data_IF_392237187704
#
_entry.id   IF_392237187704
#
_cell.length_a   1.000
_cell.length_b   1.000
_cell.length_c   1.000
_cell.angle_alpha   90.00
_cell.angle_beta   90.00
_cell.angle_gamma   90.00
#
_symmetry.space_group_name_H-M   'P 1'
#
loop_
_entity.id
_entity.type
_entity.pdbx_description
1 polymer ?
#
# COMPACT_ATOMS: atom_id res chain seq x y z
N UNK A 1 -0.58 -29.13 39.62
CA UNK A 1 -0.30 -27.55 39.18
C UNK A 1 -1.34 -27.72 38.48
N UNK A 2 -2.74 -26.71 38.16
CA UNK A 2 -3.85 -26.95 37.49
C UNK A 2 -3.71 -26.28 36.11
N UNK A 3 -4.39 -26.97 35.06
CA UNK A 3 -4.05 -26.78 33.78
C UNK A 3 -4.85 -25.41 33.80
N UNK A 4 -4.42 -24.45 33.05
CA UNK A 4 -4.74 -23.31 32.50
C UNK A 4 -6.33 -23.27 31.61
N UNK A 5 -7.14 -23.02 31.93
CA UNK A 5 -8.66 -22.36 31.38
C UNK A 5 -8.58 -22.35 30.24
N UNK A 6 -8.99 -23.21 28.74
CA UNK A 6 -8.95 -22.93 27.63
C UNK A 6 -9.34 -22.16 27.32
N UNK A 7 -9.30 -21.07 26.35
CA UNK A 7 -9.81 -19.80 25.63
C UNK A 7 -11.39 -20.24 25.10
N UNK A 8 -11.64 -19.51 25.29
CA UNK A 8 -13.58 -19.68 24.49
C UNK A 8 -13.68 -19.81 23.51
N UNK A 9 -14.39 -20.41 22.83
CA UNK A 9 -14.79 -21.22 21.41
C UNK A 9 -15.20 -19.99 20.56
N UNK A 10 -14.63 -19.65 19.24
CA UNK A 10 -15.06 -18.70 18.60
C UNK A 10 -16.51 -19.07 18.05
N UNK A 11 -17.18 -17.83 18.53
CA UNK A 11 -18.97 -17.82 17.68
C UNK A 11 -18.91 -18.53 16.47
N UNK A 12 -19.80 -19.67 16.39
CA UNK A 12 -20.30 -19.66 14.62
C UNK A 12 -20.35 -18.67 14.06
N UNK A 13 -19.34 -18.70 13.04
CA UNK A 13 -19.90 -17.58 12.22
C UNK A 13 -21.34 -18.30 11.19
N UNK A 14 -21.99 -17.27 11.60
CA UNK A 14 -23.39 -17.16 10.90
C UNK A 14 -23.41 -16.43 9.32
N UNK A 15 -22.94 -17.45 8.56
CA UNK A 15 -22.39 -16.94 6.98
C UNK A 15 -23.64 -15.78 5.90
N UNK A 16 -24.29 -15.21 6.64
CA UNK A 16 -25.80 -15.08 6.47
C UNK A 16 -25.59 -13.04 6.42
N UNK A 17 -24.65 -12.37 6.87
CA UNK A 17 -24.14 -10.90 6.94
C UNK A 17 -23.10 -11.29 5.80
N UNK A 18 -23.63 -11.05 4.91
CA UNK A 18 -23.05 -10.73 3.32
C UNK A 18 -22.42 -9.50 3.31
N UNK A 19 -21.39 -9.16 4.21
CA UNK A 19 -20.47 -7.93 3.90
C UNK A 19 -20.72 -7.12 2.54
N UNK A 20 -20.83 -6.50 2.44
CA UNK A 20 -21.56 -5.72 1.36
C UNK A 20 -19.94 -5.78 0.51
N UNK A 21 -20.26 -5.80 -0.74
CA UNK A 21 -17.92 -5.06 -1.21
C UNK A 21 -18.49 -3.84 -0.83
N UNK A 22 -17.07 -3.25 -0.80
CA UNK A 22 -16.86 -2.10 -0.49
C UNK A 22 -16.30 -1.67 -1.95
N UNK A 23 -17.18 -0.38 -2.01
CA UNK A 23 -17.21 0.32 -3.59
C UNK A 23 -15.91 0.53 -4.04
N UNK A 24 -15.21 0.79 -3.49
CA UNK A 24 -13.71 1.04 -3.79
C UNK A 24 -12.78 -0.75 -4.49
N UNK A 25 -13.74 -1.84 -4.30
CA UNK A 25 -12.92 -2.88 -4.94
C UNK A 25 -13.73 -3.05 -6.30
N UNK A 26 -14.74 -2.23 -6.31
CA UNK A 26 -15.43 -2.60 -7.88
C UNK A 26 -14.49 -0.94 -8.75
N UNK A 27 -13.32 -0.59 -8.55
CA UNK A 27 -12.91 0.64 -9.33
C UNK A 27 -11.78 -0.52 -10.31
N UNK A 28 -12.09 -0.05 -11.78
CA UNK A 28 -11.02 -0.16 -12.65
C UNK A 28 -10.37 0.73 -13.00
N UNK A 29 -9.87 0.81 -14.12
CA UNK A 29 -9.12 1.81 -15.13
C UNK A 29 -10.35 2.05 -16.05
N UNK A 30 -9.84 3.82 -16.31
CA UNK A 30 -11.22 4.24 -17.37
C UNK A 30 -9.76 3.88 -18.63
N UNK A 31 -11.05 4.50 -19.65
CA UNK A 31 -10.14 4.17 -20.99
C UNK A 31 -9.11 5.29 -21.52
N UNK A 32 -8.94 6.53 -19.94
CA UNK A 32 -8.08 7.31 -20.01
C UNK A 32 -7.77 7.36 -18.66
N UNK A 33 -6.54 7.75 -18.33
CA UNK A 33 -6.13 7.98 -17.07
C UNK A 33 -6.65 9.66 -16.48
N UNK A 34 -7.01 9.52 -15.77
CA UNK A 34 -8.05 10.48 -14.85
C UNK A 34 -7.03 11.77 -14.88
N UNK A 35 -7.45 12.75 -14.84
CA UNK A 35 -6.49 14.19 -14.41
C UNK A 35 -5.86 14.44 -13.23
N UNK A 36 -6.33 13.51 -12.17
CA UNK A 36 -6.02 13.74 -10.75
C UNK A 36 -4.62 12.85 -10.43
N UNK A 37 -4.88 11.51 -11.19
CA UNK A 37 -3.90 10.55 -11.42
C UNK A 37 -2.33 11.23 -12.34
N UNK A 38 -2.77 11.79 -13.26
CA UNK A 38 -1.87 12.26 -14.03
C UNK A 38 -1.38 13.19 -13.63
N UNK A 39 -1.79 14.38 -12.57
CA UNK A 39 -1.21 15.22 -11.47
C UNK A 39 -0.37 14.46 -10.49
N UNK A 40 -0.90 13.31 -10.04
CA UNK A 40 -0.14 12.82 -8.56
C UNK A 40 1.25 12.79 -9.23
N UNK A 41 1.36 11.71 -10.45
CA UNK A 41 2.63 11.50 -11.28
C UNK A 41 2.98 12.39 -10.86
N UNK A 42 2.92 13.39 -11.64
CA UNK A 42 3.53 14.85 -11.86
C UNK A 42 4.32 15.44 -10.61
N UNK A 43 3.60 15.53 -8.99
CA UNK A 43 3.92 15.94 -8.13
C UNK A 43 4.93 14.52 -8.00
N UNK A 44 4.66 13.06 -8.11
CA UNK A 44 5.80 12.49 -7.95
C UNK A 44 7.32 12.76 -8.27
N UNK A 45 7.12 12.75 -9.61
CA UNK A 45 8.08 13.27 -10.57
C UNK A 45 8.78 14.54 -9.84
N UNK A 46 8.20 15.85 -9.62
CA UNK A 46 8.47 16.53 -8.90
C UNK A 46 9.25 16.10 -7.46
N UNK A 47 9.20 15.43 -6.79
CA UNK A 47 10.17 15.20 -5.37
C UNK A 47 10.96 14.20 -5.84
N UNK A 48 11.27 13.83 -6.77
CA UNK A 48 12.75 13.38 -7.44
C UNK A 48 12.32 11.71 -7.26
N UNK A 49 10.56 11.22 -6.93
CA UNK A 49 10.46 9.72 -6.70
C UNK A 49 10.68 9.30 -8.16
N UNK A 50 11.57 7.83 -8.35
CA UNK A 50 11.13 6.76 -9.63
C UNK A 50 10.53 6.14 -9.19
N UNK A 51 9.52 5.77 -10.12
CA UNK A 51 8.77 4.69 -10.24
C UNK A 51 8.33 4.71 -12.04
N UNK A 52 7.80 2.96 -12.02
CA UNK A 52 7.71 2.36 -13.35
C UNK A 52 5.83 2.40 -12.95
N UNK A 53 5.06 2.21 -14.19
CA UNK A 53 3.72 1.98 -14.42
C UNK A 53 3.49 0.47 -14.26
N UNK A 54 2.98 0.33 -13.78
CA UNK A 54 2.11 -1.75 -13.44
C UNK A 54 0.79 -1.63 -13.95
N UNK A 55 0.43 -2.87 -14.46
CA UNK A 55 -0.70 -2.92 -15.16
C UNK A 55 -1.65 -2.94 -14.06
N UNK A 56 -3.04 -2.53 -14.07
CA UNK A 56 -4.45 -2.64 -13.02
C UNK A 56 -4.17 -3.96 -12.48
N UNK A 57 -4.65 -4.06 -11.15
CA UNK A 57 -4.57 -4.84 -10.33
C UNK A 57 -5.85 -5.14 -10.02
N UNK A 58 -6.66 -6.08 -10.31
CA UNK A 58 -8.41 -6.32 -9.82
C UNK A 58 -8.49 -7.89 -9.65
N UNK A 59 -9.35 -8.33 -8.40
CA UNK A 59 -10.04 -9.66 -8.02
C UNK A 59 -10.82 -8.86 -7.75
N UNK A 60 -12.24 -9.00 -7.96
CA UNK A 60 -13.50 -8.83 -7.42
C UNK A 60 -13.84 -9.62 -6.58
N UNK A 61 -13.63 -10.96 -6.67
CA UNK A 61 -14.01 -12.02 -5.49
C UNK A 61 -13.23 -11.73 -4.53
N UNK A 62 -12.40 -11.90 -4.18
CA UNK A 62 -11.59 -11.81 -3.09
C UNK A 62 -11.04 -10.01 -2.48
N UNK A 63 -11.66 -8.98 -3.44
CA UNK A 63 -11.84 -7.09 -2.59
C UNK A 63 -10.97 -6.48 -3.03
N UNK A 64 -9.83 -6.62 -4.15
CA UNK A 64 -8.90 -6.04 -4.40
C UNK A 64 -9.02 -5.36 -5.82
N UNK A 65 -8.56 -3.78 -5.62
CA UNK A 65 -8.57 -3.13 -6.70
C UNK A 65 -7.45 -2.14 -6.71
N UNK A 66 -6.41 -1.98 -7.61
CA UNK A 66 -5.79 -1.11 -7.72
C UNK A 66 -5.60 -0.74 -9.56
N UNK A 67 -6.66 0.70 -9.68
CA UNK A 67 -6.97 1.25 -11.29
C UNK A 67 -5.50 1.16 -12.01
N UNK A 68 -4.73 2.46 -11.65
CA UNK A 68 -3.33 2.74 -11.99
C UNK A 68 -2.34 2.33 -10.72
N UNK A 69 -1.93 1.56 -10.48
CA UNK A 69 -0.55 1.13 -9.91
C UNK A 69 0.98 1.62 -10.45
N UNK A 70 1.63 2.16 -9.76
CA UNK A 70 2.49 2.48 -10.00
C UNK A 70 3.86 1.68 -8.62
N UNK A 71 5.25 1.00 -9.34
CA UNK A 71 6.05 0.62 -8.63
C UNK A 71 7.31 1.56 -8.26
N UNK A 72 7.20 2.26 -6.90
CA UNK A 72 8.83 2.97 -6.23
C UNK A 72 9.29 2.05 -6.39
N UNK A 73 10.71 2.99 -6.58
CA UNK A 73 12.06 2.38 -6.79
C UNK A 73 12.81 3.57 -5.53
N UNK A 74 12.13 4.81 -5.47
CA UNK A 74 12.91 5.41 -4.56
C UNK A 74 11.50 6.11 -4.00
N UNK A 75 11.82 6.69 -2.57
CA UNK A 75 11.16 7.43 -1.60
C UNK A 75 11.52 8.97 -1.82
N UNK A 76 11.25 10.01 -2.86
CA UNK A 76 12.38 11.10 -3.27
C UNK A 76 13.72 10.75 -4.10
N UNK A 77 14.24 11.79 -3.86
CA UNK A 77 15.41 11.42 -4.52
C UNK A 77 17.18 10.79 -4.38
N UNK A 78 17.12 10.50 -2.95
CA UNK A 78 18.15 9.51 -2.39
C UNK A 78 17.66 8.28 -1.59
N UNK A 79 16.17 8.40 -1.05
CA UNK A 79 15.83 6.85 -0.36
C UNK A 79 15.34 5.74 -1.12
N UNK A 80 16.09 5.29 -1.26
CA UNK A 80 15.46 3.53 -2.05
C UNK A 80 14.87 2.99 -1.33
N UNK A 81 13.50 2.36 -2.18
CA UNK A 81 12.77 1.47 -1.39
C UNK A 81 13.04 0.05 -2.11
N UNK A 82 12.25 -1.49 -1.18
CA UNK A 82 12.94 -2.18 -1.04
C UNK A 82 11.42 -3.01 -1.97
N UNK A 83 12.04 -3.88 -2.20
CA UNK A 83 10.68 -5.36 -3.18
C UNK A 83 9.22 -4.84 -3.66
N UNK A 84 9.80 -3.89 -4.70
CA UNK A 84 8.87 -3.62 -6.07
C UNK A 84 7.40 -2.90 -5.09
N UNK A 85 8.32 -2.10 -4.66
CA UNK A 85 6.61 -1.86 -3.89
C UNK A 85 5.80 -0.63 -4.55
N UNK A 86 4.80 -1.73 -5.02
CA UNK A 86 3.57 -1.47 -5.84
C UNK A 86 2.39 -0.49 -4.80
N UNK A 87 2.55 0.67 -5.32
CA UNK A 87 1.27 1.55 -4.77
C UNK A 87 -0.12 2.30 -5.54
N UNK A 88 -1.07 2.53 -5.36
CA UNK A 88 -1.66 3.58 -6.13
C UNK A 88 -1.16 5.12 -5.56
N UNK A 89 -1.14 6.03 -6.35
CA UNK A 89 -0.16 6.96 -6.47
C UNK A 89 -0.46 7.78 -5.35
N UNK A 90 -1.65 8.21 -4.82
CA UNK A 90 -1.25 8.47 -3.74
C UNK A 90 -0.91 8.36 -2.44
N UNK A 91 -0.94 7.13 -2.40
CA UNK A 91 -0.36 6.49 -1.23
C UNK A 91 1.38 7.16 -1.49
N UNK A 92 1.62 6.18 -2.87
CA UNK A 92 3.17 7.32 -3.26
C UNK A 92 3.49 8.20 -2.92
N UNK A 93 2.69 9.05 -3.07
CA UNK A 93 2.77 10.09 -2.81
C UNK A 93 3.19 10.90 -1.31
N UNK A 94 2.19 10.03 -0.35
CA UNK A 94 1.92 10.48 1.10
C UNK A 94 3.13 9.31 1.54
N UNK A 95 3.60 8.21 1.14
CA UNK A 95 5.13 7.76 1.54
C UNK A 95 6.26 8.01 1.54
N UNK A 96 6.33 9.15 -0.30
CA UNK A 96 7.29 9.86 0.02
C UNK A 96 7.30 10.88 0.53
N UNK A 97 6.58 11.86 0.67
CA UNK A 97 6.55 12.55 1.63
C UNK A 97 7.29 12.32 3.13
N UNK A 98 6.27 11.24 3.80
CA UNK A 98 6.49 10.89 4.97
C UNK A 98 8.06 10.59 4.95
N UNK A 99 8.61 9.79 4.14
CA UNK A 99 9.98 9.27 4.36
C UNK A 99 10.95 11.14 4.13
N UNK A 100 10.95 11.92 3.53
CA UNK A 100 11.29 12.96 3.51
C UNK A 100 11.03 14.09 4.73
N UNK A 101 9.80 14.40 5.01
CA UNK A 101 9.86 15.03 5.69
C UNK A 101 9.35 14.37 7.43
N UNK A 102 9.83 13.15 7.69
CA UNK A 102 9.57 12.52 9.20
C UNK A 102 10.76 11.80 9.22
N UNK A 103 10.89 10.41 8.43
CA UNK A 103 11.47 9.49 8.62
C UNK A 103 12.88 9.90 8.45
N UNK A 104 13.72 11.05 7.39
CA UNK A 104 14.82 10.73 6.88
C UNK A 104 15.49 12.09 8.63
N UNK A 105 14.54 13.23 8.69
CA UNK A 105 14.94 14.27 9.97
C UNK A 105 15.00 12.72 11.25
N UNK A 106 14.14 12.41 11.33
CA UNK A 106 14.01 11.43 12.97
C UNK A 106 15.23 10.61 12.76
N UNK A 107 15.54 9.58 11.98
CA UNK A 107 16.81 9.16 11.63
C UNK A 107 18.16 9.67 12.17
N UNK A 108 18.02 11.12 11.04
CA UNK A 108 19.61 11.98 11.24
C UNK A 108 19.31 12.66 12.92
N UNK A 109 18.55 12.59 13.46
CA UNK A 109 18.92 13.19 14.86
C UNK A 109 18.78 11.96 15.59
N UNK A 110 18.95 10.46 15.90
CA UNK A 110 18.83 9.71 16.34
C UNK A 110 19.82 8.87 16.05
N UNK A 111 20.59 8.82 14.63
CA UNK A 111 21.38 7.95 14.35
C UNK A 111 22.63 8.56 13.73
N UNK A 112 22.47 9.84 14.04
CA UNK A 112 23.44 11.24 13.05
C UNK A 112 24.14 10.41 11.64
N UNK A 113 22.88 9.96 10.83
CA UNK A 113 23.13 9.58 9.70
C UNK A 113 22.23 9.48 8.64
N UNK A 114 22.70 9.66 7.37
CA UNK A 114 21.32 10.10 6.27
C UNK A 114 21.08 8.69 5.83
N UNK A 115 19.39 8.91 6.16
CA UNK A 115 18.29 7.36 5.81
C UNK A 115 18.39 7.02 4.28
N UNK A 116 19.38 5.56 3.78
CA UNK A 116 19.76 5.28 2.63
C UNK A 116 18.73 4.86 1.94
N UNK A 117 18.07 3.56 2.65
CA UNK A 117 17.26 2.93 2.23
C UNK A 117 15.82 2.03 3.15
N UNK A 118 15.10 1.85 2.55
CA UNK A 118 13.78 1.47 3.57
C UNK A 118 13.58 -0.16 2.56
N UNK A 119 13.61 -1.16 3.44
CA UNK A 119 13.57 -2.22 3.06
C UNK A 119 11.62 -2.80 3.82
N UNK A 120 11.34 -3.17 2.83
CA UNK A 120 9.92 -3.99 3.11
C UNK A 120 9.32 -5.32 3.25
N UNK A 121 8.55 -5.52 3.48
CA UNK A 121 7.85 -7.10 2.93
C UNK A 121 7.32 -7.65 2.35
N UNK A 122 6.45 -6.54 2.13
CA UNK A 122 5.47 -6.66 0.63
C UNK A 122 4.61 -5.35 0.85
N UNK A 123 4.23 -4.42 0.00
CA UNK A 123 3.94 -3.18 -0.22
C UNK A 123 2.48 -3.06 -0.39
N UNK A 124 2.00 -4.33 -1.86
CA UNK A 124 0.75 -4.78 -2.11
C UNK A 124 0.67 -5.89 -1.92
N UNK A 125 -0.19 -6.66 -0.96
CA UNK A 125 -0.95 -8.03 -0.79
C UNK A 125 -2.37 -8.27 -1.16
N UNK A 126 -2.78 -8.39 -2.00
CA UNK A 126 -4.10 -9.06 -2.61
C UNK A 126 -4.60 -10.26 -1.43
N UNK A 127 -5.18 -10.24 -0.56
CA UNK A 127 -5.98 -11.34 0.24
C UNK A 127 -7.24 -10.92 0.65
N UNK A 128 -8.12 -12.04 1.01
CA UNK A 128 -9.27 -12.11 1.52
C UNK A 128 -9.20 -11.69 3.02
N UNK A 129 -10.06 -10.69 3.47
CA UNK A 129 -9.89 -10.19 4.82
C UNK A 129 -10.07 -11.16 6.09
N UNK A 130 -10.76 -12.16 5.58
CA UNK A 130 -11.60 -13.10 7.06
C UNK A 130 -11.35 -14.90 6.38
N UNK A 131 -10.35 -15.41 5.43
CA UNK A 131 -10.18 -16.16 4.73
C UNK A 131 -11.02 -17.43 4.60
N UNK A 132 -12.70 -17.09 4.26
CA UNK A 132 -13.50 -16.95 3.55
C UNK A 132 -13.18 -17.68 1.98
N UNK A 133 -13.37 -18.43 1.80
CA UNK A 133 -13.49 -19.17 0.02
C UNK A 133 -14.62 -19.54 0.16
#
# INVERSE_FOLDING_TARGET
PAAAPKPPEKPADTHDNKILPDPRSAELPADKMPAEEVACRERLKTLGVEFEEHKAEHDAEIGCSIPYPIVMKTLGKSISIGAGAELNCQMAEAAARFAVEVIQPAAKAEFGADLKSIGQASAFVCRPRNGGG
#
